data_IF_540437311503
#
_entry.id   IF_540437311503
#
_cell.length_a   1.000
_cell.length_b   1.000
_cell.length_c   1.000
_cell.angle_alpha   90.00
_cell.angle_beta   90.00
_cell.angle_gamma   90.00
#
_symmetry.space_group_name_H-M   'P 1'
#
loop_
_entity.id
_entity.type
_entity.pdbx_description
1 polymer ?
#
# COMPACT_ATOMS: atom_id res chain seq x y z
N UNK A 1 -14.13 19.36 -0.62
CA UNK A 1 -14.64 18.53 -0.71
C UNK A 1 -14.74 18.55 -2.41
N UNK A 2 -14.47 19.12 -3.26
CA UNK A 2 -14.19 18.87 -4.65
C UNK A 2 -13.61 18.65 -5.40
N UNK A 3 -11.68 18.74 -4.83
CA UNK A 3 -10.68 18.44 -5.52
C UNK A 3 -10.33 16.61 -5.92
N UNK A 4 -11.31 15.81 -5.30
CA UNK A 4 -11.33 14.89 -5.58
C UNK A 4 -11.66 13.89 -7.07
N UNK A 5 -13.07 14.51 -6.89
CA UNK A 5 -14.04 13.64 -7.99
C UNK A 5 -13.19 14.67 -9.17
N UNK A 6 -13.05 15.61 -9.14
CA UNK A 6 -12.03 16.51 -10.55
C UNK A 6 -10.60 15.90 -10.84
N UNK A 7 -9.86 15.54 -9.80
CA UNK A 7 -8.65 14.22 -10.20
C UNK A 7 -9.13 13.32 -10.83
N UNK A 8 -10.18 12.82 -10.35
CA UNK A 8 -10.89 11.42 -10.80
C UNK A 8 -11.06 11.68 -12.13
N UNK A 9 -12.07 12.70 -12.88
CA UNK A 9 -12.85 12.90 -13.79
C UNK A 9 -11.08 13.29 -14.49
N UNK A 10 -10.58 13.88 -14.49
CA UNK A 10 -9.19 14.36 -15.58
C UNK A 10 -8.41 13.04 -15.73
N UNK A 11 -8.34 12.22 -14.49
CA UNK A 11 -8.07 10.62 -15.05
C UNK A 11 -8.48 10.15 -15.88
N UNK A 12 -9.64 9.93 -16.22
CA UNK A 12 -10.39 9.06 -17.04
C UNK A 12 -10.13 9.92 -18.45
N UNK A 13 -9.93 11.21 -18.58
CA UNK A 13 -9.84 11.78 -20.16
C UNK A 13 -8.34 11.32 -20.27
N UNK A 14 -7.42 11.47 -19.51
CA UNK A 14 -5.86 10.81 -19.80
C UNK A 14 -5.86 9.26 -20.46
N UNK A 15 -6.83 8.79 -19.22
CA UNK A 15 -6.73 6.83 -19.89
C UNK A 15 -7.63 6.88 -20.97
N UNK A 16 -8.19 7.45 -21.47
CA UNK A 16 -9.56 7.34 -22.64
C UNK A 16 -8.91 8.18 -23.81
N UNK A 17 -7.67 9.23 -23.59
CA UNK A 17 -6.60 9.91 -24.44
C UNK A 17 -5.64 8.27 -24.85
N UNK A 18 -5.31 7.71 -24.42
CA UNK A 18 -3.61 6.65 -23.97
C UNK A 18 -4.65 5.51 -24.92
N UNK A 19 -5.74 5.15 -24.34
CA UNK A 19 -6.58 4.27 -25.20
C UNK A 19 -6.32 4.36 -26.35
N UNK A 20 -7.28 5.66 -27.14
CA UNK A 20 -6.88 5.57 -28.67
C UNK A 20 -6.00 5.95 -28.69
N UNK A 21 -4.95 6.44 -28.39
CA UNK A 21 -3.26 6.43 -29.20
C UNK A 21 -2.82 5.18 -29.42
N UNK A 22 -2.90 4.33 -28.12
CA UNK A 22 -2.85 3.02 -28.42
C UNK A 22 -2.83 2.12 -29.68
N UNK A 23 -4.67 2.43 -29.65
CA UNK A 23 -5.49 1.66 -30.68
C UNK A 23 -4.46 2.45 -32.15
N UNK A 24 -4.28 3.80 -32.55
CA UNK A 24 -3.73 4.02 -33.34
C UNK A 24 -2.64 3.44 -33.61
N UNK A 25 -1.46 3.47 -32.66
CA UNK A 25 -0.17 2.57 -32.67
C UNK A 25 -0.50 1.46 -33.31
N UNK A 26 -1.31 0.43 -32.97
CA UNK A 26 -1.62 -0.88 -32.82
C UNK A 26 -2.15 -0.68 -34.54
N UNK A 27 -3.20 0.13 -35.07
CA UNK A 27 -3.89 -0.39 -36.20
C UNK A 27 -2.54 0.34 -37.41
N UNK A 28 -1.63 0.76 -36.96
CA UNK A 28 -0.50 1.60 -38.19
C UNK A 28 -0.62 1.00 -39.62
N UNK A 29 -1.14 1.30 -40.36
CA UNK A 29 -0.89 0.41 -41.94
C UNK A 29 -1.74 -0.42 -41.55
N UNK A 30 -3.28 -0.34 -41.16
CA UNK A 30 -4.01 -1.67 -41.43
C UNK A 30 -4.96 -1.53 -42.59
N UNK A 31 -5.05 0.00 -42.99
CA UNK A 31 -5.48 0.29 -44.17
C UNK A 31 -5.10 1.43 -44.97
N UNK A 32 -5.20 1.53 -45.85
CA UNK A 32 -4.65 2.27 -46.69
C UNK A 32 -4.98 3.89 -47.11
N UNK A 33 -6.28 3.85 -46.17
CA UNK A 33 -6.98 5.49 -46.03
C UNK A 33 -6.69 6.34 -45.00
N UNK A 34 -6.87 7.38 -45.11
CA UNK A 34 -6.40 8.41 -43.86
C UNK A 34 -7.43 7.60 -42.87
N UNK A 35 -6.96 7.74 -41.29
CA UNK A 35 -6.00 8.41 -41.05
C UNK A 35 -4.13 7.52 -40.72
N UNK A 36 -5.02 6.43 -41.08
CA UNK A 36 -4.01 5.12 -41.09
C UNK A 36 -2.63 4.91 -41.72
N UNK A 37 -3.34 5.40 -43.26
CA UNK A 37 -1.81 5.84 -44.33
C UNK A 37 -0.47 7.05 -43.67
N UNK A 38 -0.90 7.46 -42.58
CA UNK A 38 0.27 8.41 -42.01
C UNK A 38 0.75 7.91 -41.05
N UNK A 39 1.05 6.63 -40.78
CA UNK A 39 1.57 6.28 -39.67
C UNK A 39 2.47 4.89 -39.86
N UNK A 40 3.95 5.08 -39.81
CA UNK A 40 4.96 4.07 -39.97
C UNK A 40 6.26 4.51 -38.71
N UNK A 41 6.75 3.32 -39.42
CA UNK A 41 7.81 3.51 -37.62
C UNK A 41 9.27 3.15 -38.11
N UNK A 42 9.59 3.08 -39.28
CA UNK A 42 10.67 3.59 -39.92
C UNK A 42 10.51 3.47 -41.56
N UNK A 43 11.02 5.04 -41.98
CA UNK A 43 11.27 4.93 -43.84
C UNK A 43 13.32 4.49 -43.72
N UNK A 44 12.76 4.22 -45.21
CA UNK A 44 14.64 4.37 -45.59
C UNK A 44 14.91 3.99 -47.27
N UNK A 45 15.60 4.60 -47.63
CA UNK A 45 15.54 4.47 -48.82
C UNK A 45 16.03 2.81 -49.22
N UNK A 46 15.67 2.45 -50.18
CA UNK A 46 15.58 0.85 -50.48
C UNK A 46 15.40 0.57 -52.05
N UNK A 47 16.19 1.61 -52.71
CA UNK A 47 16.23 1.89 -54.24
C UNK A 47 17.33 0.48 -54.60
N UNK A 48 18.03 0.35 -54.01
CA UNK A 48 19.07 -0.94 -53.96
C UNK A 48 18.77 -2.34 -53.95
N UNK A 49 17.16 -2.60 -53.22
CA UNK A 49 16.80 -3.94 -53.18
C UNK A 49 16.23 -4.11 -54.31
N UNK A 50 16.01 -5.38 -55.22
CA UNK A 50 15.09 -5.32 -55.93
C UNK A 50 13.81 -5.70 -55.40
N UNK A 51 12.37 -5.28 -56.22
CA UNK A 51 10.82 -5.63 -56.08
C UNK A 51 10.77 -4.35 -54.90
N UNK A 52 12.06 -3.93 -54.02
CA UNK A 52 11.38 -2.56 -53.21
C UNK A 52 11.35 -1.39 -53.78
N UNK A 53 10.29 -0.39 -53.37
CA UNK A 53 10.56 0.58 -53.61
C UNK A 53 11.10 1.61 -53.51
N UNK A 54 11.07 2.83 -53.89
CA UNK A 54 12.47 3.59 -53.90
C UNK A 54 12.59 4.28 -52.06
N UNK A 55 11.75 4.50 -51.83
CA UNK A 55 11.51 4.12 -50.37
C UNK A 55 10.59 3.63 -50.03
N UNK A 56 10.81 3.11 -48.95
CA UNK A 56 9.94 1.70 -47.86
C UNK A 56 9.92 2.07 -46.72
N UNK A 57 8.23 2.18 -46.30
CA UNK A 57 7.64 2.71 -45.18
C UNK A 57 7.32 1.29 -44.53
N UNK A 58 7.79 0.92 -43.32
CA UNK A 58 7.23 0.02 -42.12
C UNK A 58 6.10 0.24 -41.30
N UNK A 59 5.33 -0.73 -41.40
CA UNK A 59 4.05 -0.31 -40.69
C UNK A 59 4.03 -1.41 -39.41
N UNK A 60 3.11 -1.78 -39.10
CA UNK A 60 2.47 -3.07 -37.74
C UNK A 60 1.84 -4.06 -38.92
N UNK A 61 1.37 -3.15 -40.16
CA UNK A 61 0.62 -4.50 -40.72
C UNK A 61 1.44 -4.82 -42.49
N UNK A 62 2.24 -4.18 -42.57
CA UNK A 62 2.53 -4.08 -43.53
C UNK A 62 4.12 -3.10 -44.12
N UNK A 63 4.65 -3.52 -45.40
CA UNK A 63 5.51 -2.36 -45.94
C UNK A 63 4.87 -1.36 -47.02
N UNK A 64 5.03 -0.01 -47.15
CA UNK A 64 4.56 0.57 -48.32
C UNK A 64 5.49 1.28 -48.84
N UNK A 65 5.70 1.48 -49.78
CA UNK A 65 6.02 2.84 -50.99
C UNK A 65 5.71 4.10 -50.08
N UNK A 66 6.09 5.23 -50.62
CA UNK A 66 5.40 6.54 -50.41
C UNK A 66 5.00 7.30 -51.53
N UNK A 67 3.60 7.54 -51.45
CA UNK A 67 3.51 8.66 -52.79
C UNK A 67 4.06 10.12 -52.58
N UNK A 68 3.21 10.89 -53.41
CA UNK A 68 3.41 12.42 -53.92
C UNK A 68 3.16 13.21 -52.45
N UNK A 69 1.95 13.10 -51.85
CA UNK A 69 1.19 13.59 -50.74
C UNK A 69 2.27 12.94 -49.54
N UNK A 70 3.40 12.11 -49.08
CA UNK A 70 4.05 11.88 -48.42
C UNK A 70 3.23 11.31 -47.36
N UNK A 71 2.53 10.14 -48.13
CA UNK A 71 1.45 9.02 -47.64
C UNK A 71 2.15 7.79 -47.66
N UNK A 72 1.74 6.77 -47.15
CA UNK A 72 1.83 5.22 -47.32
C UNK A 72 1.03 4.57 -48.91
N UNK A 73 1.33 4.52 -49.75
CA UNK A 73 0.87 3.64 -50.69
C UNK A 73 1.63 2.31 -51.33
N UNK A 74 0.65 1.86 -51.90
CA UNK A 74 1.04 0.58 -52.68
C UNK A 74 1.45 -0.85 -51.83
N UNK A 75 0.89 -0.29 -50.62
CA UNK A 75 1.18 -1.11 -49.52
C UNK A 75 1.46 -2.98 -49.71
N UNK A 76 2.42 -3.83 -48.92
CA UNK A 76 2.25 -5.26 -49.33
C UNK A 76 0.64 -5.66 -48.73
N UNK A 77 0.67 -7.24 -48.64
CA UNK A 77 -0.76 -7.79 -48.29
C UNK A 77 -0.61 -7.70 -46.66
N UNK A 78 -1.79 -7.40 -46.15
CA UNK A 78 -1.75 -7.42 -44.44
C UNK A 78 -1.66 -8.34 -43.89
N UNK A 79 -0.61 -7.85 -43.02
CA UNK A 79 -0.79 -9.55 -42.29
C UNK A 79 -0.40 -8.70 -40.26
N UNK A 80 -1.56 -8.89 -39.28
CA UNK A 80 -1.16 -8.68 -38.05
C UNK A 80 0.16 -9.04 -38.04
N UNK A 81 0.88 -7.98 -37.02
CA UNK A 81 2.12 -8.24 -36.42
C UNK A 81 3.34 -8.53 -37.10
N UNK A 82 3.37 -7.05 -38.57
CA UNK A 82 4.31 -7.43 -39.71
C UNK A 82 5.82 -7.35 -39.04
N UNK A 83 6.74 -7.65 -39.20
CA UNK A 83 7.85 -8.02 -38.50
C UNK A 83 8.81 -7.37 -39.66
N UNK A 84 9.75 -6.30 -38.99
CA UNK A 84 10.90 -5.87 -39.51
C UNK A 84 12.47 -7.11 -39.75
N UNK A 85 11.93 -7.15 -41.27
CA UNK A 85 13.03 -7.99 -41.72
C UNK A 85 13.26 -7.97 -43.06
N UNK A 86 14.42 -6.74 -43.37
CA UNK A 86 14.50 -6.51 -45.05
C UNK A 86 14.87 -7.76 -46.02
N UNK A 87 15.28 -8.70 -45.19
CA UNK A 87 15.45 -10.05 -46.27
C UNK A 87 13.93 -10.70 -46.52
N UNK A 88 13.45 -10.88 -45.43
CA UNK A 88 11.92 -11.72 -45.75
C UNK A 88 11.08 -11.12 -46.13
N UNK A 89 10.95 -9.46 -46.05
CA UNK A 89 10.22 -9.08 -46.36
C UNK A 89 10.03 -8.63 -48.15
N UNK A 90 11.03 -8.68 -48.77
CA UNK A 90 11.02 -8.71 -50.16
C UNK A 90 11.85 -9.72 -50.85
N UNK A 91 12.30 -10.71 -49.75
CA UNK A 91 12.28 -12.29 -50.47
C UNK A 91 13.86 -11.88 -51.11
N UNK A 92 14.54 -11.76 -50.94
CA UNK A 92 16.21 -11.24 -51.48
C UNK A 92 17.29 -10.81 -50.83
N UNK A 93 18.60 -10.82 -50.87
CA UNK A 93 19.66 -10.80 -50.07
C UNK A 93 20.12 -9.47 -51.01
N UNK A 94 20.23 -9.40 -52.17
CA UNK A 94 20.64 -8.48 -52.87
C UNK A 94 20.57 -7.11 -52.72
N UNK A 95 21.23 -5.92 -52.27
CA UNK A 95 20.91 -5.28 -52.01
C UNK A 95 20.74 -4.62 -50.65
N UNK A 96 20.15 -5.85 -50.14
CA UNK A 96 20.39 -5.26 -48.18
C UNK A 96 21.91 -5.32 -47.83
N UNK A 97 21.65 -4.16 -46.80
CA UNK A 97 22.78 -4.41 -45.84
C UNK A 97 22.86 -5.30 -45.37
N UNK A 98 24.49 -5.60 -45.42
CA UNK A 98 25.23 -6.44 -44.30
C UNK A 98 24.56 -7.61 -43.32
N UNK A 99 24.53 -6.09 -42.50
CA UNK A 99 23.66 -6.24 -41.42
C UNK A 99 22.67 -7.23 -40.62
N UNK A 100 21.50 -7.27 -41.71
CA UNK A 100 20.25 -8.11 -41.86
C UNK A 100 20.76 -9.55 -42.29
N UNK A 101 21.48 -9.91 -42.84
CA UNK A 101 21.38 -11.04 -43.40
C UNK A 101 22.31 -12.35 -42.71
N UNK A 102 21.50 -12.72 -42.56
CA UNK A 102 21.71 -14.15 -41.56
C UNK A 102 21.76 -14.46 -40.37
N UNK A 103 20.28 -12.75 -39.84
CA UNK A 103 20.14 -13.06 -38.15
C UNK A 103 18.99 -12.61 -38.40
N UNK A 104 18.18 -12.97 -37.17
CA UNK A 104 16.52 -12.78 -36.64
C UNK A 104 16.57 -12.00 -35.70
N UNK A 105 17.09 -11.09 -35.33
CA UNK A 105 17.01 -10.07 -33.99
C UNK A 105 16.24 -9.58 -34.45
N UNK A 106 16.08 -8.42 -35.69
CA UNK A 106 15.22 -7.77 -35.89
C UNK A 106 14.01 -8.17 -36.09
N UNK A 107 13.88 -9.49 -36.85
CA UNK A 107 12.63 -10.31 -36.52
C UNK A 107 11.89 -10.28 -34.89
N UNK A 108 12.84 -10.68 -34.32
CA UNK A 108 12.35 -11.29 -32.67
C UNK A 108 11.55 -9.88 -32.25
N UNK A 109 13.12 -8.35 -32.51
CA UNK A 109 12.89 -7.42 -31.40
C UNK A 109 10.91 -6.91 -31.79
N UNK A 110 11.13 -6.99 -33.50
CA UNK A 110 9.53 -6.27 -33.51
C UNK A 110 8.63 -7.38 -33.45
N UNK A 111 8.80 -8.47 -33.36
CA UNK A 111 7.58 -9.34 -33.38
C UNK A 111 7.22 -9.43 -31.72
N UNK A 112 7.80 -9.59 -31.00
CA UNK A 112 7.95 -9.57 -29.55
C UNK A 112 7.03 -8.03 -29.12
N UNK A 113 7.42 -7.13 -29.76
CA UNK A 113 6.80 -5.65 -29.10
C UNK A 113 5.42 -5.80 -29.31
N UNK A 114 4.77 -6.24 -30.74
CA UNK A 114 3.41 -6.53 -30.93
C UNK A 114 2.72 -7.23 -29.93
N UNK A 115 2.75 -8.33 -29.33
CA UNK A 115 2.01 -8.72 -28.21
C UNK A 115 1.80 -8.15 -27.13
N UNK A 116 3.15 -7.59 -26.81
CA UNK A 116 3.20 -6.70 -25.58
C UNK A 116 2.25 -5.50 -25.68
N UNK A 117 1.95 -5.16 -26.86
CA UNK A 117 1.12 -3.51 -26.73
C UNK A 117 0.19 -4.10 -26.80
N UNK A 118 -0.65 -5.55 -27.76
CA UNK A 118 -2.22 -6.08 -27.40
C UNK A 118 -2.48 -5.99 -25.83
N UNK A 119 -1.03 -6.80 -25.15
CA UNK A 119 -1.84 -7.08 -23.46
C UNK A 119 -1.46 -6.01 -22.86
N UNK A 120 -0.95 -4.39 -23.20
CA UNK A 120 -1.08 -3.15 -22.95
C UNK A 120 -2.35 -2.78 -22.90
N UNK A 121 -2.86 -3.41 -24.09
CA UNK A 121 -3.96 -2.32 -24.67
C UNK A 121 -5.13 -3.23 -24.01
N UNK A 122 -5.33 -4.39 -23.79
CA UNK A 122 -6.35 -4.71 -22.73
C UNK A 122 -6.27 -4.25 -21.40
N UNK A 123 -4.92 -4.19 -20.89
CA UNK A 123 -5.18 -3.51 -19.20
C UNK A 123 -5.66 -2.15 -19.62
N UNK A 124 -5.35 -1.16 -20.48
CA UNK A 124 -5.82 0.01 -20.34
C UNK A 124 -7.26 0.45 -21.27
N UNK A 125 -7.96 -0.90 -21.26
CA UNK A 125 -8.75 -0.74 -21.64
C UNK A 125 -9.92 -1.24 -20.21
N UNK A 126 -9.45 -2.08 -19.28
CA UNK A 126 -9.85 -2.54 -18.28
C UNK A 126 -9.54 -1.55 -17.59
N UNK A 127 -8.70 -0.53 -17.29
CA UNK A 127 -8.35 0.50 -16.50
C UNK A 127 -9.23 1.84 -16.81
N UNK A 128 -9.36 1.78 -17.95
CA UNK A 128 -10.54 2.50 -18.09
C UNK A 128 -11.83 2.48 -17.83
N UNK A 129 -12.53 1.36 -17.58
CA UNK A 129 -13.85 1.04 -17.35
C UNK A 129 -13.96 0.97 -15.98
N UNK A 130 -12.74 0.35 -14.99
CA UNK A 130 -12.07 0.22 -13.82
C UNK A 130 -12.28 1.76 -13.26
N UNK A 131 -11.94 2.49 -13.88
CA UNK A 131 -11.36 4.04 -13.61
C UNK A 131 -12.91 4.65 -13.36
N UNK A 132 -14.16 4.71 -14.06
CA UNK A 132 -15.45 4.91 -13.67
C UNK A 132 -15.80 4.86 -12.77
N UNK A 133 -15.58 3.28 -11.91
CA UNK A 133 -15.83 3.20 -10.59
C UNK A 133 -15.18 4.04 -9.20
N UNK A 134 -13.92 3.95 -9.95
CA UNK A 134 -13.05 5.02 -9.09
C UNK A 134 -13.46 6.74 -8.73
N UNK A 135 -14.47 7.28 -9.98
CA UNK A 135 -15.23 8.20 -8.74
C UNK A 135 -16.07 8.20 -7.72
N UNK A 136 -16.54 7.05 -7.42
CA UNK A 136 -17.39 6.62 -6.62
C UNK A 136 -16.61 5.81 -5.59
N UNK A 137 -15.77 5.08 -5.65
CA UNK A 137 -15.46 4.38 -4.74
C UNK A 137 -13.80 3.61 -4.77
N UNK A 138 -13.44 3.87 -3.40
CA UNK A 138 -11.70 3.59 -3.15
C UNK A 138 -11.22 2.42 -3.77
N UNK A 139 -12.18 1.68 -3.50
CA UNK A 139 -11.50 -0.02 -4.09
C UNK A 139 -11.34 0.13 -5.81
N UNK A 140 -12.60 1.26 -6.28
CA UNK A 140 -11.87 1.11 -8.01
C UNK A 140 -10.94 1.78 -7.90
N UNK A 141 -10.69 3.11 -7.12
CA UNK A 141 -9.10 3.84 -7.01
C UNK A 141 -8.27 2.20 -7.46
N UNK A 142 -7.88 1.49 -6.08
CA UNK A 142 -6.92 0.74 -5.79
C UNK A 142 -6.89 -0.04 -7.33
N UNK A 143 -8.31 -0.71 -8.06
CA UNK A 143 -8.41 -1.11 -8.58
C UNK A 143 -7.61 -1.18 -10.05
N UNK A 144 -8.10 0.06 -10.32
CA UNK A 144 -7.58 1.18 -11.75
C UNK A 144 -5.95 0.92 -11.50
N UNK A 145 -5.46 1.20 -10.16
CA UNK A 145 -3.87 1.59 -10.06
C UNK A 145 -3.37 0.12 -10.61
N UNK A 146 -3.41 -1.09 -10.13
CA UNK A 146 -3.34 -2.07 -10.14
C UNK A 146 -3.43 -3.00 -11.95
N UNK A 147 -4.38 -2.27 -12.17
CA UNK A 147 -4.53 -2.41 -13.57
C UNK A 147 -3.59 -1.90 -14.48
N UNK A 148 -3.59 -0.61 -14.42
CA UNK A 148 -2.80 0.75 -15.20
C UNK A 148 -1.19 0.02 -14.98
N UNK A 149 -0.51 0.10 -13.81
CA UNK A 149 0.38 -0.66 -13.21
C UNK A 149 0.86 -1.84 -14.21
N UNK A 150 -0.39 -2.46 -14.93
CA UNK A 150 0.31 -3.44 -15.68
C UNK A 150 0.32 -3.49 -17.15
N UNK A 151 -0.22 -2.44 -17.47
CA UNK A 151 -0.46 -2.12 -18.46
C UNK A 151 0.86 -0.81 -19.25
N UNK A 152 1.43 -0.23 -17.72
CA UNK A 152 2.21 0.57 -18.34
C UNK A 152 3.69 -0.44 -18.61
N UNK A 153 4.03 -1.68 -17.55
CA UNK A 153 4.78 -2.64 -17.44
C UNK A 153 5.18 -3.09 -18.98
N UNK A 154 3.45 -3.84 -19.35
CA UNK A 154 3.85 -3.63 -21.15
C UNK A 154 4.07 -3.10 -22.37
N UNK A 155 3.82 -1.88 -21.84
CA UNK A 155 3.50 -0.62 -22.62
C UNK A 155 5.33 -0.21 -22.83
N UNK A 156 5.70 -0.34 -22.14
CA UNK A 156 7.45 0.19 -21.72
C UNK A 156 8.03 -0.55 -22.15
N UNK A 157 8.19 -2.11 -22.00
CA UNK A 157 8.57 -3.10 -22.80
C UNK A 157 8.52 -2.95 -24.21
N UNK A 158 7.23 -3.14 -24.75
CA UNK A 158 6.84 -2.83 -25.93
C UNK A 158 7.62 -1.65 -27.03
N UNK A 159 7.67 0.08 -26.01
CA UNK A 159 7.74 1.18 -26.31
C UNK A 159 9.63 0.95 -26.67
N UNK A 160 10.03 0.20 -25.55
CA UNK A 160 11.62 -0.16 -25.46
C UNK A 160 12.30 -0.85 -26.83
N UNK A 161 11.41 -1.92 -26.96
CA UNK A 161 11.93 -2.95 -28.41
C UNK A 161 11.78 -2.33 -29.16
N UNK A 162 10.65 -1.23 -29.51
CA UNK A 162 10.04 -0.90 -30.60
C UNK A 162 11.22 0.19 -30.85
N UNK A 163 11.91 0.97 -30.14
CA UNK A 163 13.03 2.05 -29.71
C UNK A 163 14.22 1.42 -30.23
N UNK A 164 14.61 0.43 -29.45
CA UNK A 164 15.83 -0.50 -29.82
C UNK A 164 15.47 -0.72 -31.28
N UNK A 165 14.75 -1.70 -32.07
CA UNK A 165 14.90 -1.72 -33.26
C UNK A 165 15.21 -0.44 -34.13
N UNK A 166 14.46 0.56 -34.22
CA UNK A 166 14.45 1.80 -34.68
C UNK A 166 16.01 2.17 -34.57
N UNK A 167 16.36 2.23 -33.83
CA UNK A 167 17.85 3.00 -33.90
C UNK A 167 18.70 2.58 -34.33
N UNK A 168 18.30 1.03 -33.81
CA UNK A 168 19.66 -0.21 -34.13
C UNK A 168 19.29 -0.61 -36.28
N UNK A 169 18.20 -0.12 -36.57
CA UNK A 169 18.02 -0.01 -38.12
C UNK A 169 18.37 1.44 -38.64
N UNK A 170 18.56 2.11 -37.87
CA UNK A 170 18.29 3.98 -38.46
C UNK A 170 20.11 3.71 -38.87
N UNK A 171 21.22 3.13 -37.54
CA UNK A 171 22.61 2.84 -38.04
C UNK A 171 23.08 2.44 -39.19
N UNK A 172 22.32 1.17 -39.37
CA UNK A 172 22.21 0.51 -40.81
C UNK A 172 21.85 1.23 -42.16
N UNK A 173 20.10 1.61 -42.12
CA UNK A 173 19.60 2.77 -42.97
C UNK A 173 20.27 3.91 -42.78
N UNK A 174 21.37 4.59 -43.04
CA UNK A 174 21.63 5.93 -43.03
C UNK A 174 21.02 7.09 -43.56
N UNK A 175 20.12 6.74 -44.57
CA UNK A 175 18.94 7.37 -45.27
C UNK A 175 17.73 7.32 -44.17
N UNK A 176 17.25 6.78 -42.86
CA UNK A 176 16.64 6.42 -41.92
C UNK A 176 16.10 7.03 -41.49
N UNK A 177 14.50 8.24 -42.06
CA UNK A 177 14.12 8.48 -40.93
C UNK A 177 12.62 7.80 -40.14
N UNK A 178 12.76 8.97 -39.19
CA UNK A 178 11.86 8.42 -37.84
C UNK A 178 10.21 8.36 -38.52
N UNK A 179 9.13 7.49 -37.97
CA UNK A 179 7.81 7.84 -38.12
C UNK A 179 7.97 8.87 -37.13
N UNK A 180 7.52 10.38 -36.97
CA UNK A 180 7.15 10.83 -35.71
C UNK A 180 5.98 10.80 -35.26
N UNK A 181 5.21 10.73 -35.98
CA UNK A 181 3.61 10.71 -35.88
C UNK A 181 3.50 9.47 -34.90
N UNK A 182 4.26 8.26 -35.17
CA UNK A 182 4.05 6.55 -34.54
C UNK A 182 4.72 6.56 -33.40
N UNK A 183 6.07 7.30 -33.40
CA UNK A 183 6.58 7.25 -31.94
C UNK A 183 6.23 8.69 -30.78
N UNK A 184 5.64 9.43 -31.90
CA UNK A 184 4.77 10.55 -30.36
C UNK A 184 3.40 10.11 -29.90
N UNK A 185 2.81 9.01 -30.66
CA UNK A 185 2.38 8.33 -29.96
C UNK A 185 2.22 7.36 -29.34
N UNK A 186 3.17 6.83 -29.36
CA UNK A 186 3.90 5.56 -28.65
C UNK A 186 4.46 5.66 -26.92
N UNK A 187 5.15 6.91 -27.17
CA UNK A 187 5.60 7.53 -25.85
C UNK A 187 4.43 8.68 -25.16
N UNK A 188 4.01 9.39 -26.32
CA UNK A 188 2.76 10.07 -25.73
C UNK A 188 1.82 9.28 -24.66
N UNK A 189 1.64 7.82 -24.89
CA UNK A 189 0.56 6.89 -24.35
C UNK A 189 1.62 6.90 -22.88
N UNK A 190 2.50 6.45 -22.97
CA UNK A 190 3.51 5.79 -21.85
C UNK A 190 3.54 7.20 -21.35
N UNK A 191 3.88 8.36 -21.09
CA UNK A 191 3.79 9.86 -20.52
C UNK A 191 2.27 9.72 -19.83
N UNK A 192 1.06 9.17 -20.64
CA UNK A 192 -0.62 9.31 -19.86
C UNK A 192 -0.41 8.41 -18.99
N UNK A 193 -0.11 7.03 -19.05
CA UNK A 193 -0.09 6.04 -18.52
C UNK A 193 0.27 6.07 -17.33
N UNK A 194 1.54 6.80 -17.31
CA UNK A 194 2.78 7.08 -15.83
C UNK A 194 1.71 8.34 -15.31
N UNK A 195 1.69 9.50 -15.51
CA UNK A 195 1.10 10.79 -15.35
C UNK A 195 -0.63 10.04 -14.56
N UNK A 196 -0.81 8.77 -15.17
CA UNK A 196 -2.07 8.37 -14.86
C UNK A 196 -2.26 7.67 -13.45
N UNK A 197 -1.66 7.19 -13.47
CA UNK A 197 -0.32 6.23 -12.28
C UNK A 197 -0.12 7.45 -10.79
N UNK A 198 0.79 8.72 -11.18
CA UNK A 198 0.60 9.71 -10.14
C UNK A 198 -0.68 10.09 -9.87
N UNK A 199 -1.46 10.61 -10.47
CA UNK A 199 -2.78 10.73 -10.47
C UNK A 199 -3.66 10.22 -9.11
N UNK A 200 -3.96 8.57 -9.38
CA UNK A 200 -4.57 7.94 -8.78
C UNK A 200 -3.78 7.63 -7.40
N UNK A 201 -2.32 7.28 -7.08
CA UNK A 201 -1.44 7.58 -6.18
C UNK A 201 -1.82 8.87 -5.13
N UNK A 202 -1.97 9.99 -5.65
CA UNK A 202 -2.09 11.18 -5.37
C UNK A 202 -3.25 11.21 -4.20
N UNK A 203 -4.81 10.35 -5.22
CA UNK A 203 -5.79 10.48 -4.85
C UNK A 203 -6.35 9.58 -3.72
N UNK A 204 -5.20 8.40 -3.54
CA UNK A 204 -5.07 6.90 -2.69
C UNK A 204 -4.28 8.05 -1.32
N UNK A 205 -3.08 8.91 -1.48
CA UNK A 205 -2.52 9.49 -0.45
C UNK A 205 -2.87 10.87 0.01
N UNK A 206 -4.25 11.33 -0.91
CA UNK A 206 -4.39 12.68 0.34
C UNK A 206 -5.49 12.60 0.85
N UNK A 207 -4.30 12.26 2.19
CA UNK A 207 -5.22 12.59 3.67
C UNK A 207 -4.27 12.73 4.38
N UNK A 208 -3.61 14.07 4.28
CA UNK A 208 -2.88 15.09 5.18
C UNK A 208 -2.30 16.76 4.31
N UNK A 209 -2.98 17.47 4.19
CA UNK A 209 -2.97 19.28 4.54
C UNK A 209 -4.30 19.77 4.76
N UNK A 210 -4.49 20.00 5.86
CA UNK A 210 -5.22 21.59 6.42
C UNK A 210 -4.91 21.16 7.69
N UNK A 211 -4.02 21.30 8.38
CA UNK A 211 -3.61 22.18 9.43
C UNK A 211 -2.00 22.66 9.14
N UNK A 212 -1.66 23.44 8.61
CA UNK A 212 -0.02 24.31 8.68
C UNK A 212 -0.61 25.67 8.39
N UNK A 213 -0.75 26.63 9.99
CA UNK A 213 -0.07 27.29 9.70
C UNK A 213 0.28 27.68 10.98
N UNK A 214 1.71 26.99 11.25
CA UNK A 214 2.50 27.55 12.67
C UNK A 214 3.83 27.45 12.46
N UNK A 215 4.88 27.73 12.40
CA UNK A 215 6.11 27.13 12.72
C UNK A 215 7.49 27.07 11.40
N UNK A 216 8.13 28.07 10.76
CA UNK A 216 9.60 27.20 10.48
C UNK A 216 10.54 26.22 10.69
N UNK A 217 10.66 26.17 9.24
CA UNK A 217 12.24 25.47 9.10
C UNK A 217 12.75 24.86 10.14
N UNK A 218 13.11 23.58 9.85
CA UNK A 218 14.68 23.37 9.78
C UNK A 218 14.40 22.03 8.42
N UNK A 219 15.74 21.65 7.71
CA UNK A 219 16.07 20.83 6.84
C UNK A 219 17.10 20.19 6.37
N UNK A 220 17.08 19.14 6.92
CA UNK A 220 18.21 17.93 6.40
C UNK A 220 17.10 16.89 7.01
N UNK A 221 17.36 15.61 6.21
CA UNK A 221 17.85 15.12 4.87
C UNK A 221 17.14 14.41 4.14
N UNK A 222 17.37 14.05 2.91
CA UNK A 222 16.67 13.26 1.65
C UNK A 222 17.08 11.54 1.78
N UNK A 223 15.58 10.70 1.84
CA UNK A 223 15.53 10.06 0.92
C UNK A 223 16.12 8.87 1.04
N UNK A 224 15.89 7.34 0.49
CA UNK A 224 15.15 7.13 -0.71
C UNK A 224 13.71 6.29 -0.09
N UNK A 225 12.86 5.95 -0.95
CA UNK A 225 11.40 5.21 -0.78
C UNK A 225 11.90 3.80 -1.63
N UNK A 226 11.58 2.69 -0.82
CA UNK A 226 11.53 1.42 -1.66
C UNK A 226 9.42 1.04 -0.86
N UNK A 227 8.51 0.85 -1.61
CA UNK A 227 7.97 -0.04 -2.46
C UNK A 227 8.37 -1.58 -2.63
N UNK A 228 7.84 -2.17 -1.42
CA UNK A 228 7.11 -3.27 -1.72
C UNK A 228 5.92 -3.83 -0.36
N UNK A 229 5.30 -4.13 -0.76
CA UNK A 229 4.10 -5.20 -0.10
C UNK A 229 2.59 -4.35 -0.04
N UNK A 230 2.14 -4.90 -0.86
CA UNK A 230 1.23 -5.32 -0.83
C UNK A 230 0.50 -6.63 -1.50
N UNK A 231 0.43 -7.17 0.05
CA UNK A 231 -0.83 -8.70 0.08
C UNK A 231 -0.82 -9.16 1.55
N UNK A 232 -1.70 -8.34 2.32
CA UNK A 232 -2.40 -8.70 3.14
C UNK A 232 -3.32 -7.97 3.72
N UNK A 233 -4.64 -7.17 3.24
CA UNK A 233 -5.42 -6.25 3.78
C UNK A 233 -7.07 -6.94 2.61
N UNK A 234 -7.03 -8.33 2.34
CA UNK A 234 -8.03 -8.85 1.84
C UNK A 234 -8.94 -8.94 3.26
N UNK A 235 -10.34 -8.51 3.26
CA UNK A 235 -10.95 -8.78 4.73
C UNK A 235 -10.77 -7.87 5.87
N UNK A 236 -11.29 -6.38 5.17
CA UNK A 236 -12.15 -5.91 6.05
C UNK A 236 -12.85 -5.09 5.97
N UNK A 237 -14.21 -5.13 4.95
CA UNK A 237 -15.19 -4.14 4.63
C UNK A 237 -16.12 -4.14 5.93
N UNK A 238 -15.53 -2.98 6.72
CA UNK A 238 -16.56 -2.45 7.49
C UNK A 238 -17.49 -0.93 7.02
N UNK A 239 -18.79 -1.03 6.38
CA UNK A 239 -19.72 -0.25 6.26
C UNK A 239 -19.06 0.62 7.49
N UNK A 240 -19.11 2.43 6.97
CA UNK A 240 -19.73 3.55 7.96
C UNK A 240 -20.90 3.30 7.91
N UNK A 241 -21.89 3.21 8.86
CA UNK A 241 -23.46 3.72 8.69
C UNK A 241 -23.41 4.93 8.59
N UNK A 242 -24.78 5.15 8.15
CA UNK A 242 -24.93 6.77 8.12
C UNK A 242 -25.45 7.59 9.40
N UNK A 243 -24.67 8.69 9.64
CA UNK A 243 -24.61 9.60 10.68
C UNK A 243 -26.30 10.34 10.50
N UNK A 244 -27.64 10.03 11.22
CA UNK A 244 -28.57 10.74 11.45
C UNK A 244 -28.42 11.98 11.90
N UNK A 245 -28.30 13.43 11.21
CA UNK A 245 -28.44 14.70 11.58
C UNK A 245 -29.55 14.80 12.00
N UNK A 246 -29.88 14.42 13.21
CA UNK A 246 -31.26 15.48 13.97
C UNK A 246 -30.95 16.90 14.27
N UNK A 247 -31.38 17.68 13.32
CA UNK A 247 -30.99 19.19 13.57
C UNK A 247 -32.22 19.61 14.47
N UNK A 248 -31.90 20.42 15.66
CA UNK A 248 -32.31 21.42 16.04
C UNK A 248 -31.88 21.68 17.72
N UNK A 249 -31.20 23.16 17.43
CA UNK A 249 -30.87 24.14 18.50
C UNK A 249 -30.19 23.53 19.58
N UNK A 250 -29.19 23.81 20.01
CA UNK A 250 -28.63 24.48 21.00
C UNK A 250 -26.88 25.24 20.29
N UNK A 251 -26.92 26.73 20.26
CA UNK A 251 -25.68 27.51 20.08
C UNK A 251 -24.70 26.94 21.19
N UNK A 252 -23.45 27.13 20.34
CA UNK A 252 -22.37 27.22 21.23
C UNK A 252 -21.49 25.70 21.58
N UNK A 253 -22.03 25.10 20.45
CA UNK A 253 -21.20 23.07 20.89
C UNK A 253 -20.73 23.47 18.90
N UNK A 254 -19.23 23.72 19.36
CA UNK A 254 -18.40 22.99 18.52
C UNK A 254 -17.84 21.80 18.95
N UNK A 255 -18.21 20.74 17.52
CA UNK A 255 -17.65 19.22 18.07
C UNK A 255 -16.24 19.45 18.09
N UNK A 256 -15.24 20.77 17.62
CA UNK A 256 -13.93 20.42 17.92
C UNK A 256 -13.51 20.91 19.45
N UNK A 257 -14.24 21.35 19.93
CA UNK A 257 -14.23 21.66 21.18
C UNK A 257 -14.22 19.97 22.36
N UNK A 258 -14.96 19.24 21.99
CA UNK A 258 -14.73 17.82 22.51
C UNK A 258 -13.22 17.38 23.32
N UNK A 259 -12.24 17.07 22.43
CA UNK A 259 -11.09 16.37 23.01
C UNK A 259 -11.06 17.09 23.90
N UNK A 260 -10.32 18.83 23.81
CA UNK A 260 -10.29 19.50 25.36
C UNK A 260 -10.97 19.59 25.95
N UNK A 261 -12.21 19.39 25.93
CA UNK A 261 -13.15 19.24 27.29
C UNK A 261 -12.99 17.59 28.18
N UNK A 262 -12.81 16.95 27.14
CA UNK A 262 -12.52 15.35 27.74
C UNK A 262 -11.31 15.74 28.68
N UNK A 263 -10.40 16.52 28.29
CA UNK A 263 -9.09 16.50 28.38
C UNK A 263 -8.92 17.50 30.19
N UNK A 264 -9.94 18.30 29.70
CA UNK A 264 -10.17 18.82 30.67
C UNK A 264 -10.76 17.98 32.24
N UNK A 265 -11.82 17.05 31.81
CA UNK A 265 -11.59 15.74 32.82
C UNK A 265 -10.80 14.47 32.78
N UNK A 266 -9.77 14.55 32.59
CA UNK A 266 -8.28 14.02 32.44
C UNK A 266 -8.74 12.39 31.38
N UNK A 267 -9.44 13.08 31.08
CA UNK A 267 -9.72 11.69 29.47
C UNK A 267 -8.72 11.85 28.22
N UNK A 268 -7.72 10.93 28.15
CA UNK A 268 -6.65 11.09 26.99
C UNK A 268 -7.36 9.51 26.01
N UNK A 269 -7.66 9.94 24.79
CA UNK A 269 -8.00 8.88 23.96
C UNK A 269 -6.29 8.69 22.97
N UNK A 270 -6.35 7.01 23.06
CA UNK A 270 -5.43 6.52 22.34
C UNK A 270 -5.99 5.73 20.88
N UNK A 271 -6.52 6.18 20.21
CA UNK A 271 -7.68 5.30 19.04
C UNK A 271 -6.30 5.64 17.50
N UNK A 272 -6.95 4.20 16.84
CA UNK A 272 -5.79 4.26 15.98
C UNK A 272 -4.62 4.22 15.69
N UNK A 273 -3.91 3.41 14.60
CA UNK A 273 -2.98 3.51 14.89
C UNK A 273 -1.49 4.35 15.48
N UNK A 274 -1.07 3.85 16.42
CA UNK A 274 0.04 4.49 16.90
C UNK A 274 0.94 4.55 15.93
N UNK A 275 1.37 5.78 15.91
CA UNK A 275 2.65 6.53 15.38
C UNK A 275 3.48 7.77 16.11
N UNK A 276 3.92 8.07 15.72
CA UNK A 276 5.41 9.06 16.34
C UNK A 276 4.31 10.39 16.92
N UNK A 277 3.58 10.92 15.32
CA UNK A 277 2.63 12.00 15.88
C UNK A 277 1.52 11.62 17.31
N UNK A 278 1.14 10.30 16.96
CA UNK A 278 -0.18 10.16 18.58
C UNK A 278 0.86 10.40 19.52
N UNK A 279 2.39 9.41 19.56
CA UNK A 279 3.06 9.31 20.94
C UNK A 279 3.43 10.72 20.93
N UNK A 280 3.60 11.78 20.27
CA UNK A 280 3.77 13.12 20.63
C UNK A 280 2.72 13.90 21.24
N UNK A 281 1.55 13.38 20.85
CA UNK A 281 0.35 14.14 21.39
C UNK A 281 -0.32 13.78 22.36
N UNK A 282 0.31 12.39 22.95
CA UNK A 282 -0.37 11.37 24.29
C UNK A 282 0.03 12.01 25.09
N UNK A 283 1.77 11.81 24.74
CA UNK A 283 2.93 12.34 25.65
C UNK A 283 2.83 13.69 26.25
N UNK A 284 2.79 14.57 25.31
CA UNK A 284 2.06 16.41 26.15
C UNK A 284 1.18 16.15 26.61
N UNK A 285 -0.10 15.60 26.20
CA UNK A 285 -1.33 15.56 27.06
C UNK A 285 -0.86 14.78 28.79
N UNK A 286 -0.53 13.86 28.80
CA UNK A 286 0.10 13.23 29.99
C UNK A 286 0.72 14.06 30.88
N UNK A 287 1.91 14.90 30.51
CA UNK A 287 2.76 15.74 31.15
C UNK A 287 2.03 16.87 31.34
N UNK A 288 0.87 17.50 30.34
CA UNK A 288 0.35 18.32 30.98
C UNK A 288 -0.94 18.55 32.04
N UNK A 289 -0.92 17.29 32.13
CA UNK A 289 -2.33 16.52 33.27
C UNK A 289 -1.55 16.16 34.73
N UNK A 290 -0.11 15.78 34.48
CA UNK A 290 0.40 15.65 35.74
C UNK A 290 0.92 16.90 36.23
N UNK A 291 1.21 17.96 35.49
CA UNK A 291 1.09 19.50 35.76
C UNK A 291 0.37 19.88 36.36
N UNK A 292 -1.07 20.01 35.79
CA UNK A 292 -2.41 19.93 36.62
C UNK A 292 -2.64 19.59 37.95
N UNK A 293 -2.33 18.63 38.20
CA UNK A 293 -2.53 17.54 39.01
C UNK A 293 -1.91 16.46 39.46
N UNK A 294 -1.34 15.99 40.25
CA UNK A 294 0.15 14.79 39.98
C UNK A 294 -0.45 13.64 40.34
N UNK A 295 -1.62 13.88 41.88
CA UNK A 295 -2.01 12.99 42.33
C UNK A 295 -3.85 12.03 41.52
N UNK A 296 -4.04 12.78 40.73
CA UNK A 296 -5.42 12.66 40.34
C UNK A 296 -5.01 11.29 39.03
N UNK A 297 -6.05 10.29 38.90
CA UNK A 297 -5.35 9.78 37.96
C UNK A 297 -6.14 10.19 36.52
N UNK A 298 -5.41 9.45 35.43
CA UNK A 298 -5.51 9.71 34.14
C UNK A 298 -6.58 8.63 33.53
N UNK A 299 -7.65 8.50 32.66
CA UNK A 299 -8.01 7.78 32.76
C UNK A 299 -7.71 7.74 30.70
N UNK A 300 -7.19 6.89 30.47
CA UNK A 300 -6.40 6.28 29.02
C UNK A 300 -7.17 5.37 28.28
N UNK A 301 -8.08 6.05 27.27
CA UNK A 301 -9.09 5.10 26.38
C UNK A 301 -8.57 4.66 24.82
N UNK A 302 -8.60 3.26 25.05
CA UNK A 302 -7.42 2.72 24.07
C UNK A 302 -8.99 2.18 22.67
N UNK A 303 -8.33 2.33 22.02
CA UNK A 303 -8.76 1.71 20.51
C UNK A 303 -7.85 1.64 19.69
N UNK A 304 -7.22 0.86 19.11
CA UNK A 304 -5.93 0.85 18.43
C UNK A 304 -6.01 -0.27 18.28
N UNK A 305 -5.49 -0.49 16.78
CA UNK A 305 -4.26 -1.59 16.35
C UNK A 305 -3.53 -1.77 16.54
N UNK A 306 -2.56 -1.03 17.10
CA UNK A 306 -1.18 -1.26 17.59
C UNK A 306 -0.64 -0.08 16.33
N UNK A 307 0.88 -0.44 16.29
CA UNK A 307 1.68 0.37 15.46
C UNK A 307 3.47 0.30 15.86
N UNK A 308 4.05 1.57 15.53
CA UNK A 308 5.37 1.28 15.96
C UNK A 308 5.35 1.57 17.44
N UNK A 309 6.85 0.44 17.82
CA UNK A 309 7.11 -0.16 19.07
C UNK A 309 7.64 1.15 19.55
N UNK A 310 8.74 2.13 19.23
CA UNK A 310 9.21 2.94 19.75
C UNK A 310 8.17 4.04 20.34
N UNK A 311 7.54 4.60 19.49
CA UNK A 311 6.38 5.62 19.51
C UNK A 311 5.31 4.75 21.14
N UNK A 312 5.13 3.78 20.59
CA UNK A 312 4.23 3.04 21.57
C UNK A 312 5.21 3.20 23.45
N UNK A 313 6.63 2.51 23.22
CA UNK A 313 7.48 2.64 24.67
C UNK A 313 7.40 4.19 24.83
N UNK A 314 7.58 5.36 24.31
CA UNK A 314 7.47 6.65 24.66
C UNK A 314 6.56 7.34 25.50
N UNK A 315 5.08 6.85 24.94
CA UNK A 315 3.97 6.68 26.03
C UNK A 315 4.12 5.66 27.26
N UNK A 316 4.26 4.50 27.27
CA UNK A 316 4.77 4.09 28.03
C UNK A 316 5.70 4.21 29.59
N UNK A 317 6.95 4.47 28.81
CA UNK A 317 8.02 5.09 29.62
C UNK A 317 7.44 6.50 30.05
N UNK A 318 6.25 7.12 29.59
CA UNK A 318 5.66 8.85 30.20
C UNK A 318 5.04 8.37 31.08
N UNK A 319 3.95 7.40 31.15
CA UNK A 319 2.97 6.78 31.97
C UNK A 319 3.80 6.65 32.80
N UNK A 320 4.92 5.55 33.38
CA UNK A 320 5.35 5.37 34.32
C UNK A 320 5.97 6.30 35.13
N UNK A 321 6.72 7.35 34.44
CA UNK A 321 7.78 8.31 34.30
C UNK A 321 6.79 9.65 35.49
N UNK A 322 5.39 9.91 34.99
CA UNK A 322 4.16 10.72 35.56
C UNK A 322 3.81 10.09 37.28
N UNK A 323 3.74 10.68 37.78
CA UNK A 323 2.67 10.19 39.29
C UNK A 323 1.26 9.77 39.36
N UNK A 324 0.41 10.73 38.40
CA UNK A 324 -0.18 10.42 38.28
C UNK A 324 -0.99 8.94 37.95
N UNK A 325 -1.57 8.14 38.62
CA UNK A 325 -1.83 6.89 37.97
C UNK A 325 -2.77 7.07 36.73
N UNK A 326 -1.85 6.14 35.71
CA UNK A 326 -2.71 5.62 34.76
C UNK A 326 -3.65 4.51 34.49
N UNK A 327 -5.10 5.08 34.49
CA UNK A 327 -6.16 3.66 34.73
C UNK A 327 -6.72 3.72 32.77
N UNK A 328 -6.54 2.80 32.53
CA UNK A 328 -6.34 1.93 31.47
C UNK A 328 -7.66 1.53 30.64
N UNK A 329 -8.56 2.04 29.71
CA UNK A 329 -10.15 1.25 29.01
C UNK A 329 -9.82 0.76 27.77
N UNK A 330 -10.26 -0.13 27.46
CA UNK A 330 -10.04 -0.59 26.15
C UNK A 330 -11.20 -0.33 25.72
N UNK A 331 -12.09 0.36 24.76
CA UNK A 331 -12.66 0.22 23.61
C UNK A 331 -12.80 -0.41 22.54
N UNK A 332 -13.42 -1.47 21.91
CA UNK A 332 -13.54 -2.07 20.95
C UNK A 332 -12.15 -3.05 20.95
N UNK A 333 -11.35 -2.43 20.29
CA UNK A 333 -9.55 -3.67 20.51
C UNK A 333 -8.31 -2.79 21.44
N UNK A 334 -7.39 -3.55 21.52
CA UNK A 334 -6.17 -3.68 22.25
C UNK A 334 -5.23 -4.08 21.53
N UNK A 335 -4.66 -4.36 20.52
CA UNK A 335 -3.78 -4.94 19.77
C UNK A 335 -2.22 -4.27 19.52
N UNK A 336 -1.01 -5.18 19.78
CA UNK A 336 0.38 -5.09 19.71
C UNK A 336 0.74 -4.17 20.86
N UNK A 337 1.20 -3.25 20.25
CA UNK A 337 1.34 -2.25 21.14
C UNK A 337 0.55 -1.65 22.36
N UNK A 338 -1.21 -1.15 21.54
CA UNK A 338 -1.78 -1.35 22.14
C UNK A 338 -2.29 -1.71 23.08
N UNK A 339 -2.27 -3.30 23.44
CA UNK A 339 -2.48 -4.33 24.26
C UNK A 339 -1.73 -4.22 25.34
N UNK A 340 -0.07 -4.14 24.80
CA UNK A 340 0.92 -3.95 25.72
C UNK A 340 0.55 -2.59 26.66
N UNK A 341 0.18 -1.08 25.84
CA UNK A 341 0.07 0.12 27.05
C UNK A 341 -1.50 -0.19 27.66
N UNK A 342 -2.56 -0.56 27.52
CA UNK A 342 -3.30 -1.71 28.44
C UNK A 342 -3.03 -2.19 29.45
N UNK A 343 -2.34 -2.96 29.30
CA UNK A 343 -1.79 -3.98 30.27
C UNK A 343 -0.97 -2.93 31.33
N UNK A 344 -0.24 -2.29 30.92
CA UNK A 344 0.81 -1.56 31.54
C UNK A 344 0.11 -0.45 32.22
N UNK A 345 -1.10 -0.36 32.35
CA UNK A 345 -1.53 0.60 33.34
C UNK A 345 -1.80 0.58 34.78
N UNK A 346 -2.05 1.64 35.38
CA UNK A 346 -2.31 1.19 37.26
C UNK A 346 -2.89 -0.42 37.48
N UNK A 347 -2.40 -0.98 38.19
CA UNK A 347 -3.11 -2.22 38.71
C UNK A 347 -4.26 -2.23 39.80
N UNK A 348 -5.26 -2.81 39.14
CA UNK A 348 -6.79 -2.54 39.47
C UNK A 348 -7.09 -1.91 39.06
N UNK A 349 -6.66 -0.85 37.92
CA UNK A 349 -7.34 -0.07 37.41
C UNK A 349 -7.48 -0.17 36.07
N UNK A 350 -7.13 -1.40 35.07
CA UNK A 350 -7.19 -1.88 33.13
C UNK A 350 -8.07 -2.42 33.31
N UNK A 351 -9.02 -2.15 32.61
CA UNK A 351 -10.47 -2.05 32.14
C UNK A 351 -10.96 -2.82 30.42
N UNK A 352 -11.72 -3.30 30.74
CA UNK A 352 -12.31 -4.13 29.28
C UNK A 352 -13.38 -4.05 29.19
N UNK A 353 -14.00 -3.29 28.26
CA UNK A 353 -15.40 -3.60 27.48
C UNK A 353 -15.61 -5.10 27.35
N UNK A 354 -17.19 -5.57 27.32
CA UNK A 354 -17.41 -6.88 27.17
C UNK A 354 -17.58 -7.20 25.44
N UNK A 355 -17.15 -6.45 24.77
CA UNK A 355 -17.25 -6.59 23.52
C UNK A 355 -16.23 -6.13 22.89
N UNK A 356 -14.96 -6.01 23.77
CA UNK A 356 -13.65 -5.65 22.84
C UNK A 356 -12.82 -6.72 22.79
N UNK A 357 -11.23 -6.65 21.76
CA UNK A 357 -10.63 -7.79 21.81
C UNK A 357 -9.29 -7.47 22.29
N UNK A 358 -8.85 -8.11 22.90
CA UNK A 358 -6.89 -7.73 23.48
C UNK A 358 -6.53 -8.92 22.19
N UNK A 359 -5.32 -8.56 21.37
CA UNK A 359 -4.40 -9.22 20.66
C UNK A 359 -2.78 -9.12 20.93
N UNK A 360 -2.07 -10.05 20.89
CA UNK A 360 -0.48 -10.05 21.21
C UNK A 360 -0.30 -10.87 20.25
N UNK A 361 0.87 -10.22 19.74
CA UNK A 361 1.97 -11.03 18.65
C UNK A 361 3.13 -10.65 18.93
N UNK A 362 4.24 -11.05 18.47
CA UNK A 362 5.78 -10.94 18.29
C UNK A 362 5.88 -9.56 17.51
N UNK A 363 6.99 -8.30 17.57
CA UNK A 363 7.37 -7.40 16.98
C UNK A 363 7.74 -7.32 15.83
N UNK A 364 7.19 -6.75 14.97
CA UNK A 364 7.56 -7.18 13.51
C UNK A 364 8.45 -5.84 13.20
N UNK A 365 9.70 -6.20 12.08
CA UNK A 365 10.48 -5.79 11.78
C UNK A 365 11.24 -6.03 10.76
N UNK A 366 11.69 -5.42 9.69
CA UNK A 366 12.45 -5.95 8.43
C UNK A 366 13.81 -4.59 7.85
N UNK A 367 14.86 -5.65 7.66
CA UNK A 367 16.00 -4.23 7.49
C UNK A 367 16.64 -4.90 5.57
N UNK A 368 16.96 -3.98 4.96
CA UNK A 368 17.56 -4.74 3.73
C UNK A 368 19.53 -3.78 3.58
N UNK A 369 19.95 -4.93 3.56
CA UNK A 369 21.42 -4.02 3.21
C UNK A 369 22.74 -4.81 3.46
N UNK A 370 23.83 -4.43 4.23
CA UNK A 370 25.01 -5.36 4.49
C UNK A 370 24.42 -6.56 5.39
N UNK A 371 25.35 -7.29 5.58
CA UNK A 371 25.56 -8.67 6.15
C UNK A 371 25.48 -7.95 7.69
N UNK A 372 25.97 -6.89 7.96
CA UNK A 372 26.42 -7.26 8.99
C UNK A 372 25.35 -5.79 9.84
N UNK A 373 25.06 -5.00 8.74
CA UNK A 373 23.67 -3.82 9.03
C UNK A 373 22.59 -5.25 9.76
N UNK A 374 22.33 -6.17 8.47
CA UNK A 374 21.55 -7.38 9.22
C UNK A 374 21.39 -8.19 10.38
N UNK A 375 22.64 -8.32 10.92
CA UNK A 375 23.33 -8.54 11.48
C UNK A 375 22.97 -8.20 13.40
N UNK A 376 23.14 -6.82 12.83
CA UNK A 376 22.83 -5.89 13.90
C UNK A 376 21.46 -5.27 13.98
N UNK A 377 21.05 -5.61 12.88
CA UNK A 377 19.43 -5.12 13.34
C UNK A 377 18.33 -5.66 14.06
N UNK A 378 19.09 -7.22 13.62
CA UNK A 378 18.13 -8.54 14.17
C UNK A 378 18.29 -8.51 15.66
N UNK A 379 19.69 -8.33 15.97
CA UNK A 379 20.27 -8.69 17.46
C UNK A 379 19.26 -7.24 17.87
N UNK A 380 18.99 -6.42 17.24
CA UNK A 380 17.96 -5.03 17.58
C UNK A 380 16.81 -5.46 18.09
N UNK A 381 16.58 -6.31 17.30
CA UNK A 381 14.70 -6.62 16.77
C UNK A 381 14.98 -7.76 18.17
N UNK A 382 15.52 -8.05 18.21
CA UNK A 382 15.47 -9.32 19.46
C UNK A 382 15.71 -8.79 20.55
N UNK A 383 16.45 -7.84 21.13
CA UNK A 383 16.44 -6.61 21.65
C UNK A 383 14.91 -6.39 22.81
N UNK A 384 14.51 -5.99 21.51
CA UNK A 384 12.88 -5.30 21.96
C UNK A 384 11.97 -6.48 21.97
N UNK A 385 11.58 -7.69 21.24
CA UNK A 385 11.03 -8.90 21.59
C UNK A 385 11.34 -9.33 22.87
N UNK A 386 12.52 -9.64 23.75
CA UNK A 386 12.81 -9.66 25.35
C UNK A 386 12.09 -8.85 25.70
N UNK A 387 12.44 -7.68 25.65
CA UNK A 387 12.15 -6.44 26.35
C UNK A 387 10.65 -6.56 26.83
N UNK A 388 9.39 -6.36 25.24
CA UNK A 388 8.12 -6.49 25.54
C UNK A 388 7.31 -8.14 26.52
N UNK A 389 8.44 -9.00 26.36
CA UNK A 389 7.88 -10.36 26.52
C UNK A 389 8.09 -9.94 28.32
N UNK A 390 9.26 -9.67 28.85
CA UNK A 390 9.55 -8.88 30.16
C UNK A 390 7.98 -8.24 30.79
N UNK A 391 7.90 -7.31 29.94
CA UNK A 391 6.94 -5.89 30.27
C UNK A 391 5.63 -6.82 30.36
N UNK A 392 5.17 -7.60 29.55
CA UNK A 392 3.97 -8.53 29.50
C UNK A 392 4.16 -9.17 30.98
N UNK A 393 5.13 -9.71 31.08
CA UNK A 393 5.11 -10.83 32.54
C UNK A 393 5.07 -10.61 33.25
N UNK A 394 5.45 -9.38 33.56
CA UNK A 394 5.43 -7.61 34.88
C UNK A 394 3.83 -7.37 35.23
N UNK A 395 3.25 -7.10 33.80
CA UNK A 395 2.24 -6.65 34.11
C UNK A 395 1.22 -7.52 34.22
N UNK A 396 1.08 -9.43 33.67
CA UNK A 396 0.24 -10.29 33.63
C UNK A 396 0.59 -10.51 35.43
N UNK A 397 1.70 -10.97 35.48
CA UNK A 397 1.72 -10.87 37.08
C UNK A 397 1.36 -9.91 38.17
N UNK A 398 1.75 -8.99 38.15
CA UNK A 398 0.74 -7.88 38.70
C UNK A 398 -1.47 -7.87 38.73
N UNK A 399 -1.61 -8.44 37.84
CA UNK A 399 -2.83 -8.98 37.13
C UNK A 399 -3.35 -9.93 38.14
N UNK A 400 -2.57 -11.06 38.51
CA UNK A 400 -2.89 -12.34 39.10
C UNK A 400 -2.72 -12.37 40.37
N UNK A 401 -2.20 -11.32 41.10
CA UNK A 401 -1.73 -10.79 42.40
C UNK A 401 -2.98 -10.39 43.57
N UNK A 402 -3.61 -10.28 42.47
CA UNK A 402 -4.38 -9.24 43.53
C UNK A 402 -5.75 -10.27 43.52
N UNK A 403 -5.51 -11.27 42.83
CA UNK A 403 -6.72 -12.61 42.89
C UNK A 403 -6.81 -13.73 43.82
N UNK A 404 -6.11 -13.38 45.03
CA UNK A 404 -6.53 -14.51 45.83
C UNK A 404 -7.36 -15.51 45.95
N UNK A 405 -7.63 -16.80 45.41
CA UNK A 405 -8.48 -17.81 45.92
C UNK A 405 -7.40 -18.83 46.04
N UNK A 406 -7.54 -19.48 47.12
CA UNK A 406 -7.22 -20.67 48.08
C UNK A 406 -6.74 -21.80 46.86
N UNK A 407 -5.26 -22.13 47.59
CA UNK A 407 -4.63 -23.57 47.34
C UNK A 407 -5.36 -24.56 46.38
N UNK A 408 -4.19 -23.96 44.80
CA UNK A 408 -4.24 -24.43 44.29
C UNK A 408 -2.54 -25.42 43.86
N UNK A 409 -2.67 -26.72 43.66
CA UNK A 409 -1.22 -27.38 43.78
C UNK A 409 -0.93 -27.05 42.55
N UNK A 410 0.71 -26.80 42.85
CA UNK A 410 1.63 -26.20 41.08
C UNK A 410 1.27 -27.34 40.36
N UNK A 411 0.61 -26.74 39.50
CA UNK A 411 0.46 -27.95 38.34
C UNK A 411 1.57 -28.15 36.91
N UNK A 412 2.04 -28.95 36.58
CA UNK A 412 3.27 -29.75 35.98
C UNK A 412 3.06 -28.12 34.45
N UNK A 413 3.71 -27.11 34.06
CA UNK A 413 3.75 -26.39 32.96
C UNK A 413 3.59 -26.56 31.47
N UNK A 414 2.26 -25.93 31.51
CA UNK A 414 1.11 -26.41 30.22
C UNK A 414 2.00 -27.34 29.01
N UNK A 415 1.63 -28.30 28.57
CA UNK A 415 2.93 -28.66 27.28
C UNK A 415 2.33 -27.48 26.48
N UNK A 416 3.44 -27.65 25.54
CA UNK A 416 3.16 -26.67 24.09
C UNK A 416 1.83 -26.96 23.30
N UNK A 417 1.44 -28.14 22.82
CA UNK A 417 0.64 -28.96 22.34
C UNK A 417 -1.05 -28.19 22.79
N UNK A 418 -0.82 -28.10 24.08
CA UNK A 418 -2.42 -27.22 24.30
C UNK A 418 -2.57 -25.78 23.66
N UNK A 419 -1.60 -24.82 23.91
CA UNK A 419 -1.31 -23.60 23.85
C UNK A 419 -1.84 -23.66 21.94
N UNK A 420 -1.63 -24.55 21.12
CA UNK A 420 -1.89 -24.80 20.21
C UNK A 420 -3.39 -25.11 19.31
N UNK A 421 -3.95 -25.87 20.49
CA UNK A 421 -5.13 -26.50 20.32
C UNK A 421 -6.30 -25.49 20.15
N UNK A 422 -7.42 -25.57 19.90
CA UNK A 422 -9.18 -24.94 19.36
C UNK A 422 -9.42 -25.12 20.93
N UNK A 423 -9.18 -25.66 21.87
CA UNK A 423 -9.30 -25.52 22.86
C UNK A 423 -8.70 -25.06 24.15
N UNK A 424 -9.21 -23.91 24.89
CA UNK A 424 -9.07 -22.83 25.61
C UNK A 424 -9.21 -23.27 27.26
N UNK A 425 -9.26 -24.30 27.24
CA UNK A 425 -9.58 -24.68 28.93
C UNK A 425 -7.78 -24.54 29.99
N UNK A 426 -7.08 -24.12 29.19
CA UNK A 426 -5.68 -23.93 29.30
C UNK A 426 -5.71 -22.49 30.14
N UNK A 427 -6.49 -21.38 29.89
CA UNK A 427 -6.24 -20.10 30.57
C UNK A 427 -7.17 -20.36 32.17
N UNK A 428 -7.68 -21.54 32.15
CA UNK A 428 -8.46 -21.48 33.93
C UNK A 428 -7.27 -22.08 34.87
N UNK A 429 -5.77 -23.05 34.06
CA UNK A 429 -5.19 -23.05 34.59
C UNK A 429 -4.24 -22.40 35.46
N UNK A 430 -4.18 -21.17 34.24
CA UNK A 430 -2.38 -19.89 34.73
C UNK A 430 -3.36 -19.08 35.95
N UNK A 431 -2.30 -19.24 36.85
CA UNK A 431 -2.38 -18.44 38.04
C UNK A 431 -1.20 -17.62 38.37
N UNK A 432 -0.88 -17.00 38.81
CA UNK A 432 0.89 -16.21 39.95
C UNK A 432 1.62 -17.65 39.79
N UNK A 433 1.28 -18.10 40.04
CA UNK A 433 2.55 -19.54 40.44
C UNK A 433 3.03 -20.16 39.10
N UNK A 434 2.09 -20.36 38.04
CA UNK A 434 2.21 -21.02 36.89
C UNK A 434 2.51 -19.93 35.93
N UNK A 435 2.77 -18.72 36.27
CA UNK A 435 3.13 -18.09 34.86
C UNK A 435 4.35 -17.94 35.09
N UNK A 436 5.13 -18.30 33.82
CA UNK A 436 6.61 -18.10 33.45
C UNK A 436 7.35 -17.15 31.77
N UNK A 437 8.11 -16.52 31.99
CA UNK A 437 8.76 -16.03 30.83
C UNK A 437 8.39 -16.88 29.75
N UNK A 438 8.30 -18.25 29.61
CA UNK A 438 8.17 -19.00 28.44
C UNK A 438 6.55 -19.14 27.99
N UNK A 439 6.04 -19.33 29.18
CA UNK A 439 4.61 -19.23 28.88
C UNK A 439 4.08 -17.41 28.17
N UNK A 440 4.74 -16.93 28.83
CA UNK A 440 4.42 -14.97 27.80
C UNK A 440 4.92 -15.16 26.30
N UNK A 441 6.48 -16.06 26.57
CA UNK A 441 6.87 -15.69 24.93
C UNK A 441 6.06 -16.63 24.08
N UNK A 442 5.77 -17.83 24.14
CA UNK A 442 4.88 -18.67 23.72
C UNK A 442 3.15 -17.57 23.28
N UNK A 443 2.51 -17.11 24.03
CA UNK A 443 1.72 -16.44 24.01
C UNK A 443 1.58 -15.71 22.69
N UNK A 444 2.68 -14.74 23.40
CA UNK A 444 3.47 -13.33 22.14
C UNK A 444 3.52 -14.15 20.87
N UNK A 445 4.07 -15.46 20.82
CA UNK A 445 4.73 -15.80 19.41
C UNK A 445 3.56 -16.39 18.54
N UNK A 446 2.23 -16.79 19.25
CA UNK A 446 1.46 -17.79 18.45
C UNK A 446 -0.11 -16.64 17.83
N UNK A 447 0.42 -15.03 17.94
CA UNK A 447 -0.30 -13.75 17.22
C UNK A 447 -2.41 -14.33 17.95
N UNK A 448 -2.13 -14.07 19.23
CA UNK A 448 -3.25 -14.62 19.94
C UNK A 448 -4.38 -13.25 19.99
N UNK A 449 -5.93 -13.32 19.79
CA UNK A 449 -6.81 -12.86 20.39
C UNK A 449 -7.26 -13.29 22.21
N UNK A 450 -7.75 -12.77 22.48
CA UNK A 450 -8.12 -12.87 23.69
C UNK A 450 -9.58 -12.34 23.48
N UNK A 451 -10.65 -12.29 24.02
CA UNK A 451 -11.96 -11.42 24.45
C UNK A 451 -11.92 -10.88 25.90
N UNK A 452 -13.13 -10.73 26.42
CA UNK A 452 -12.76 -9.74 27.95
C UNK A 452 -12.53 -10.72 29.26
N UNK A 453 -13.04 -11.85 28.86
CA UNK A 453 -12.97 -12.91 30.05
C UNK A 453 -11.87 -13.35 29.87
N UNK A 454 -11.28 -14.32 29.04
CA UNK A 454 -9.85 -14.89 28.79
C UNK A 454 -8.67 -13.77 29.06
N UNK A 455 -9.19 -11.91 28.48
CA UNK A 455 -7.84 -11.37 29.19
C UNK A 455 -8.02 -10.84 30.54
N UNK A 456 -9.24 -11.47 31.23
CA UNK A 456 -9.07 -11.42 32.82
C UNK A 456 -8.59 -12.06 33.63
N UNK A 457 -9.03 -13.31 32.62
CA UNK A 457 -8.52 -14.74 33.43
C UNK A 457 -6.66 -14.85 33.38
N UNK A 458 -6.31 -14.52 32.37
CA UNK A 458 -4.81 -14.14 31.96
C UNK A 458 -3.91 -13.06 32.96
N UNK A 459 -4.86 -12.49 33.65
CA UNK A 459 -4.35 -10.89 34.13
C UNK A 459 -3.74 -9.77 33.38
N UNK A 460 -4.34 -9.98 31.92
CA UNK A 460 -4.36 -9.03 31.21
C UNK A 460 -4.69 -7.20 31.76
N UNK A 461 -5.92 -7.94 32.43
CA UNK A 461 -7.03 -6.64 32.75
C UNK A 461 -7.29 -7.35 34.30
N UNK A 462 -7.84 -5.87 35.09
CA UNK A 462 -8.17 -6.29 36.08
C UNK A 462 -9.62 -6.90 36.17
N UNK A 463 -10.37 -5.63 35.31
CA UNK A 463 -11.80 -5.83 35.34
C UNK A 463 -12.39 -5.39 34.10
N UNK A 464 -13.58 -5.85 34.42
CA UNK A 464 -14.98 -6.50 33.12
C UNK A 464 -16.16 -4.93 33.12
N UNK A 465 -16.04 -3.84 32.52
CA UNK A 465 -17.00 -3.18 32.58
C UNK A 465 -18.32 -4.22 32.20
N UNK A 466 -19.23 -3.68 33.27
CA UNK A 466 -20.53 -3.97 33.65
C UNK A 466 -21.87 -3.46 32.27
N UNK A 467 -22.47 -4.13 31.77
CA UNK A 467 -23.25 -3.50 30.91
C UNK A 467 -24.50 -3.13 32.49
N UNK A 468 -25.27 -2.27 31.73
CA UNK A 468 -26.11 -1.68 32.52
C UNK A 468 -27.35 -2.22 32.76
N UNK A 469 -27.44 -3.92 32.25
CA UNK A 469 -28.48 -4.18 32.32
C UNK A 469 -28.55 -5.43 34.13
N UNK A 470 -27.25 -5.36 34.64
CA UNK A 470 -26.84 -6.15 35.45
C UNK A 470 -27.23 -5.17 36.80
N UNK A 471 -27.45 -3.85 36.92
CA UNK A 471 -27.67 -3.50 37.82
C UNK A 471 -28.87 -2.68 38.09
N UNK A 472 -29.68 -3.36 37.35
CA UNK A 472 -31.55 -3.31 37.40
C UNK A 472 -32.01 -4.20 37.41
N UNK A 473 -31.49 -5.49 38.08
CA UNK A 473 -32.18 -6.50 38.46
C UNK A 473 -31.91 -6.80 39.91
#
# INVERSE_FOLDING_TARGET
MVLRPLIGAFSILLIAGATLLSFFVLLAGARDSAPLNNFYWLEADTKAIPGAHDFTRWTTYNHCGVDTDNKNFQCSKNSADYPFDPVRNFGTEEGVPQAFIGTHRWYYLTRFAFPFYLISLFFTVVTLFVSLLSLCSRLGSALAISANAISVFFWTIAASLSTACFVQAKSKFPSGHLGTKMFAFIWTTEFILLLTLFFFGFACCSRKQSSKNFAHRHASDAAPCNLHITMMSILRGVRKAPFFAHTRAYSDFSIHDIPAKLLNERIVHVAGPIDDSMATSVVAQLLYLEHKSAQKPIHMYINSPGGAVTAGFAILDTMNYIRSPVHTVCLGQAASMASLLLTCGAPGNRIMTPNSTIMTHEPLGGIVGSSKLVELHTFHLQRIRSRIIQLYYDSMRLGLEGRLKEDVEVAEPTPLTSLLSSDRSWIDSINEKTLTHSLVDTLIGLDQFFNADEARKLGLVDRILKTKSEDAA
#
